data_IF_536445508390
#
_entry.id   IF_536445508390
#
_cell.length_a   1.000
_cell.length_b   1.000
_cell.length_c   1.000
_cell.angle_alpha   90.00
_cell.angle_beta   90.00
_cell.angle_gamma   90.00
#
_symmetry.space_group_name_H-M   'P 1'
#
loop_
_entity.id
_entity.type
_entity.pdbx_description
1 polymer ?
#
# COMPACT_ATOMS: atom_id res chain seq x y z
N UNK A 1 2.62 -22.17 1.55
CA UNK A 1 2.01 -22.88 0.20
C UNK A 1 1.57 -21.66 -0.10
N UNK A 2 1.44 -20.19 0.07
CA UNK A 2 1.20 -19.08 -1.02
C UNK A 2 2.46 -18.73 -1.55
N UNK A 3 3.55 -18.76 -0.26
CA UNK A 3 5.00 -18.31 -1.14
C UNK A 3 5.26 -18.69 -2.31
N UNK A 4 5.50 -20.25 -1.56
CA UNK A 4 5.49 -21.43 -2.46
C UNK A 4 5.47 -21.52 -3.90
N UNK A 5 4.39 -21.75 -4.01
CA UNK A 5 3.32 -21.19 -5.24
C UNK A 5 3.78 -20.03 -6.12
N UNK A 6 4.04 -19.37 -4.94
CA UNK A 6 4.81 -17.80 -6.09
C UNK A 6 5.61 -18.28 -6.85
N UNK A 7 6.85 -18.70 -5.76
CA UNK A 7 8.13 -19.04 -6.60
C UNK A 7 7.98 -19.84 -7.49
N UNK A 8 7.04 -21.45 -7.42
CA UNK A 8 7.31 -22.07 -8.28
C UNK A 8 6.39 -21.35 -9.89
N UNK A 9 5.63 -20.62 -9.47
CA UNK A 9 5.31 -19.92 -10.60
C UNK A 9 6.11 -18.91 -11.13
N UNK A 10 7.25 -18.60 -10.91
CA UNK A 10 8.63 -18.19 -11.16
C UNK A 10 8.82 -16.64 -10.93
N UNK A 11 7.84 -16.27 -10.11
CA UNK A 11 8.22 -15.38 -9.00
C UNK A 11 10.33 -15.37 -8.25
N UNK A 12 10.91 -14.08 -8.78
CA UNK A 12 11.71 -14.11 -8.39
C UNK A 12 12.24 -13.32 -6.46
N UNK A 13 10.81 -13.15 -6.33
CA UNK A 13 11.04 -12.88 -4.75
C UNK A 13 9.41 -12.16 -4.35
N UNK A 14 9.41 -12.63 -3.22
CA UNK A 14 8.23 -12.90 -2.56
C UNK A 14 8.34 -11.89 -1.25
N UNK A 15 7.71 -10.58 -0.98
CA UNK A 15 7.64 -10.14 0.14
C UNK A 15 6.08 -10.26 0.62
N UNK A 16 6.35 -10.29 1.72
CA UNK A 16 5.38 -10.52 2.90
C UNK A 16 4.78 -9.27 3.56
N UNK A 17 3.88 -8.90 3.43
CA UNK A 17 3.45 -7.76 5.04
C UNK A 17 2.46 -8.31 5.94
N UNK A 18 2.69 -8.13 7.42
CA UNK A 18 1.96 -8.33 8.14
C UNK A 18 0.65 -7.13 7.82
N UNK A 19 -0.73 -8.00 8.19
CA UNK A 19 -1.71 -6.85 7.88
C UNK A 19 -1.93 -5.93 8.75
N UNK A 20 -2.11 -4.17 8.68
CA UNK A 20 -2.54 -3.53 9.54
C UNK A 20 -2.93 -3.77 10.43
N UNK A 21 -3.20 -2.94 11.37
CA UNK A 21 -4.16 -2.80 12.79
C UNK A 21 -5.51 -3.13 12.00
N UNK A 22 -6.46 -3.35 13.12
CA UNK A 22 -7.55 -3.34 13.47
C UNK A 22 -8.03 -2.32 14.53
N UNK A 23 -8.38 -1.34 14.11
CA UNK A 23 -8.80 0.35 15.01
C UNK A 23 -9.78 0.25 15.51
N UNK A 24 -10.83 -0.46 16.26
CA UNK A 24 -11.73 -0.64 16.81
C UNK A 24 -11.99 0.06 18.04
N UNK A 25 -12.54 0.62 18.59
CA UNK A 25 -13.13 0.72 19.77
C UNK A 25 -13.71 -0.47 20.76
N UNK A 26 -13.37 -1.59 20.77
CA UNK A 26 -14.22 -2.57 21.52
C UNK A 26 -12.91 -3.16 22.22
N UNK A 27 -13.12 -3.52 23.25
CA UNK A 27 -12.31 -3.86 24.24
C UNK A 27 -13.12 -4.90 25.20
N UNK A 28 -12.48 -6.48 24.94
CA UNK A 28 -11.24 -6.73 24.30
C UNK A 28 -11.68 -6.94 22.29
N UNK A 29 -10.72 -6.95 21.95
CA UNK A 29 -10.77 -6.79 20.37
C UNK A 29 -10.54 -8.04 19.75
N UNK A 30 -11.12 -9.11 19.86
CA UNK A 30 -10.82 -10.46 19.37
C UNK A 30 -10.12 -10.71 17.41
N UNK A 31 -10.35 -9.68 17.17
CA UNK A 31 -10.06 -9.60 15.73
C UNK A 31 -8.38 -8.86 16.04
N UNK A 32 -8.54 -8.04 16.21
CA UNK A 32 -6.93 -7.21 16.85
C UNK A 32 -5.98 -8.58 17.86
N UNK A 33 -6.74 -8.96 18.45
CA UNK A 33 -5.58 -10.37 19.19
C UNK A 33 -5.16 -10.94 18.27
N UNK A 34 -6.12 -11.88 16.90
CA UNK A 34 -6.06 -12.44 16.04
C UNK A 34 -4.59 -11.79 14.52
N UNK A 35 -4.60 -10.64 14.76
CA UNK A 35 -3.81 -9.63 13.58
C UNK A 35 -2.70 -9.80 14.27
N UNK A 36 -2.16 -9.86 16.02
CA UNK A 36 -1.21 -9.60 16.70
C UNK A 36 -0.61 -11.48 16.20
N UNK A 37 -1.34 -12.15 16.66
CA UNK A 37 -0.98 -13.79 16.98
C UNK A 37 -0.55 -14.15 15.30
N UNK A 38 -1.08 -13.77 14.24
CA UNK A 38 -0.24 -13.46 13.07
C UNK A 38 0.74 -12.69 12.30
N UNK A 39 1.00 -11.61 13.14
CA UNK A 39 1.94 -10.55 12.94
C UNK A 39 3.20 -11.41 13.10
N UNK A 40 3.17 -11.80 14.89
CA UNK A 40 4.18 -12.55 15.51
C UNK A 40 4.58 -13.69 14.58
N UNK A 41 3.91 -14.30 14.13
CA UNK A 41 4.10 -15.77 13.70
C UNK A 41 4.77 -15.50 11.65
N UNK A 42 4.25 -14.24 11.80
CA UNK A 42 4.52 -14.44 10.75
C UNK A 42 5.86 -13.09 10.43
N UNK A 43 6.36 -12.65 11.31
CA UNK A 43 7.69 -11.97 11.29
C UNK A 43 8.63 -13.03 12.02
N UNK A 44 8.29 -14.25 13.02
CA UNK A 44 8.96 -15.56 13.16
C UNK A 44 9.55 -15.74 11.77
N UNK A 45 9.01 -16.16 10.90
CA UNK A 45 9.27 -16.37 9.46
C UNK A 45 10.51 -15.82 8.93
N UNK A 46 11.35 -14.64 9.36
CA UNK A 46 12.22 -13.97 9.24
C UNK A 46 13.66 -14.52 9.52
N UNK A 47 13.64 -15.51 10.50
CA UNK A 47 14.51 -16.73 10.70
C UNK A 47 14.79 -17.90 10.12
N UNK A 48 13.48 -18.45 9.28
CA UNK A 48 13.31 -18.87 8.45
C UNK A 48 13.92 -18.70 6.54
N UNK A 49 14.54 -17.16 6.51
CA UNK A 49 14.99 -16.56 5.34
C UNK A 49 13.64 -15.67 4.63
N UNK A 50 12.18 -15.77 5.16
CA UNK A 50 11.36 -15.09 4.41
C UNK A 50 11.62 -13.50 4.53
N UNK A 51 11.01 -12.76 3.41
CA UNK A 51 11.38 -11.47 3.25
C UNK A 51 10.07 -11.06 3.99
N UNK A 52 9.84 -10.26 5.08
CA UNK A 52 8.49 -10.37 5.84
C UNK A 52 8.62 -8.55 6.30
N UNK A 53 7.74 -7.69 5.87
CA UNK A 53 7.78 -6.36 5.94
C UNK A 53 6.53 -6.56 7.60
N UNK A 54 7.24 -5.88 8.99
CA UNK A 54 5.85 -5.43 9.85
C UNK A 54 5.52 -3.96 9.45
N UNK A 55 4.05 -4.23 9.48
CA UNK A 55 3.28 -2.91 9.15
C UNK A 55 2.70 -2.87 10.57
N UNK A 56 2.27 -3.96 11.11
CA UNK A 56 1.52 -3.82 12.40
C UNK A 56 1.92 -3.16 13.32
N UNK A 57 3.42 -3.61 13.77
CA UNK A 57 3.51 -3.28 14.95
C UNK A 57 4.04 -1.70 15.23
N UNK A 58 4.65 -1.15 13.94
CA UNK A 58 5.07 0.28 14.06
C UNK A 58 3.68 0.63 13.87
N UNK A 59 2.77 0.39 13.44
CA UNK A 59 1.66 1.29 13.32
C UNK A 59 0.40 1.12 14.16
N UNK A 60 0.52 0.16 15.48
CA UNK A 60 0.26 0.23 16.69
C UNK A 60 0.98 1.40 17.62
N UNK A 61 2.00 1.01 17.59
CA UNK A 61 2.97 1.87 18.52
C UNK A 61 2.70 3.52 17.77
N UNK A 62 2.53 3.85 17.17
CA UNK A 62 2.13 4.83 16.30
C UNK A 62 1.07 5.63 17.06
N UNK A 63 0.21 4.93 16.74
CA UNK A 63 -1.00 4.96 17.21
C UNK A 63 -1.42 5.10 18.65
N UNK A 64 -0.74 4.07 19.49
CA UNK A 64 -0.69 4.50 21.04
C UNK A 64 0.29 5.94 21.71
N UNK A 65 1.05 6.55 20.56
CA UNK A 65 1.78 7.47 20.87
C UNK A 65 0.91 8.75 20.76
N UNK A 66 0.07 8.72 18.96
CA UNK A 66 -0.63 10.06 18.82
C UNK A 66 -2.09 10.01 19.90
N UNK A 67 -2.48 8.82 20.15
CA UNK A 67 -3.75 8.43 21.50
C UNK A 67 -3.07 9.69 22.68
N UNK A 68 -1.79 9.16 23.60
CA UNK A 68 -1.13 10.34 24.29
C UNK A 68 -2.19 11.75 24.65
N UNK A 69 -1.99 12.29 23.28
CA UNK A 69 -2.47 13.86 23.12
C UNK A 69 -3.81 14.01 22.15
N UNK A 70 -4.13 12.91 21.99
CA UNK A 70 -5.32 12.86 20.43
C UNK A 70 -5.84 11.67 20.87
N UNK A 71 -6.91 11.29 22.06
CA UNK A 71 -7.09 10.22 22.20
C UNK A 71 -8.55 9.67 21.38
N UNK A 72 -9.24 10.62 20.46
CA UNK A 72 -10.20 10.30 19.96
C UNK A 72 -9.46 9.72 18.16
N UNK A 73 -7.80 10.43 17.82
CA UNK A 73 -7.42 9.66 16.54
C UNK A 73 -7.68 8.03 16.33
N UNK A 74 -7.85 8.61 14.65
CA UNK A 74 -7.93 6.73 14.30
C UNK A 74 -7.17 6.91 13.06
N UNK A 75 -5.91 5.97 12.86
CA UNK A 75 -5.66 5.79 11.33
C UNK A 75 -6.86 4.69 9.97
N UNK A 76 -7.89 3.74 11.19
CA UNK A 76 -8.75 3.40 10.49
C UNK A 76 -10.29 3.70 10.87
N UNK A 77 -10.95 5.05 10.21
CA UNK A 77 -12.04 5.95 10.99
C UNK A 77 -13.00 4.90 10.80
N UNK A 78 -13.47 3.91 10.07
CA UNK A 78 -14.28 2.15 9.67
C UNK A 78 -13.69 1.10 11.01
N UNK A 79 -12.48 1.62 11.42
CA UNK A 79 -11.99 0.26 12.23
C UNK A 79 -11.22 -0.49 11.26
N UNK A 80 -11.44 -0.43 9.58
CA UNK A 80 -10.87 -1.86 8.73
C UNK A 80 -9.94 -0.39 7.53
N UNK A 81 -10.25 0.25 6.91
CA UNK A 81 -9.54 0.64 6.13
C UNK A 81 -9.05 2.01 6.38
N UNK A 82 -7.59 2.19 6.28
CA UNK A 82 -6.66 3.12 6.35
C UNK A 82 -6.92 4.43 5.66
N UNK A 83 -6.88 5.55 6.86
CA UNK A 83 -7.02 6.87 6.08
C UNK A 83 -5.49 7.07 5.58
N UNK A 84 -5.33 8.36 4.97
CA UNK A 84 -4.20 8.89 4.04
C UNK A 84 -2.95 8.77 5.07
N UNK A 85 -2.79 9.14 6.27
CA UNK A 85 -1.84 8.67 7.03
C UNK A 85 -2.02 7.46 7.44
N UNK A 86 -2.28 6.76 7.59
CA UNK A 86 -2.46 4.65 7.55
C UNK A 86 -1.35 4.06 6.48
N UNK A 87 -2.07 5.00 5.64
CA UNK A 87 -1.35 4.62 3.98
C UNK A 87 -0.09 4.78 4.34
N UNK A 88 0.23 5.76 4.70
CA UNK A 88 1.88 6.29 4.77
C UNK A 88 2.58 5.69 5.75
N UNK A 89 2.19 5.35 6.97
CA UNK A 89 2.43 4.37 7.56
C UNK A 89 3.31 3.34 7.43
N UNK A 90 1.58 2.34 6.24
CA UNK A 90 2.27 1.47 5.78
C UNK A 90 3.09 1.42 4.43
N UNK A 91 3.25 2.74 3.79
CA UNK A 91 4.38 2.78 2.70
C UNK A 91 5.63 2.99 3.23
N UNK A 92 5.58 3.74 4.32
CA UNK A 92 6.86 4.08 5.08
C UNK A 92 7.48 2.75 5.37
N UNK A 93 6.87 2.02 6.19
CA UNK A 93 7.63 0.73 6.80
C UNK A 93 8.12 -0.56 5.37
N UNK A 94 7.22 -0.08 4.29
CA UNK A 94 7.36 -1.12 3.24
C UNK A 94 9.14 -0.59 2.17
N UNK A 95 9.15 1.34 2.13
CA UNK A 95 10.28 1.62 1.99
C UNK A 95 11.73 1.25 3.00
N UNK A 96 11.28 1.60 3.85
CA UNK A 96 12.46 1.58 5.13
C UNK A 96 12.83 -0.53 4.93
N UNK A 97 12.15 -0.87 5.34
CA UNK A 97 11.90 -2.50 5.82
C UNK A 97 12.50 -3.14 4.43
N UNK A 98 11.92 -2.76 3.23
CA UNK A 98 12.39 -3.86 2.27
C UNK A 98 13.36 -2.83 1.57
N UNK A 99 13.14 -2.14 1.06
CA UNK A 99 13.70 -0.78 -0.04
C UNK A 99 15.34 -0.27 0.74
N UNK A 100 15.13 -0.49 1.93
CA UNK A 100 16.07 0.51 2.35
C UNK A 100 16.13 1.68 2.53
N UNK A 101 15.11 2.36 2.35
CA UNK A 101 15.12 4.01 2.06
C UNK A 101 15.47 4.98 3.56
N UNK A 102 15.93 5.79 3.20
CA UNK A 102 15.84 6.40 4.40
C UNK A 102 15.85 7.80 4.42
N UNK A 103 14.32 7.75 5.19
CA UNK A 103 12.84 8.54 4.90
C UNK A 103 13.62 9.94 6.04
N UNK A 104 14.54 10.00 6.76
CA UNK A 104 14.52 11.08 7.79
C UNK A 104 13.72 11.67 8.63
N UNK A 105 13.19 12.52 8.80
CA UNK A 105 12.25 13.24 9.46
C UNK A 105 10.52 12.78 9.10
N UNK A 106 10.66 12.55 7.31
CA UNK A 106 9.22 12.77 6.80
C UNK A 106 8.19 11.93 7.08
N UNK A 107 7.44 12.58 7.32
CA UNK A 107 5.91 12.56 7.69
C UNK A 107 4.80 12.42 7.15
N UNK A 108 5.29 12.45 5.47
CA UNK A 108 4.05 12.35 4.60
C UNK A 108 4.95 12.00 3.41
N UNK A 109 4.60 11.40 2.02
CA UNK A 109 4.84 11.12 1.11
C UNK A 109 5.33 12.48 0.55
N UNK A 110 4.69 13.71 0.51
CA UNK A 110 4.77 14.79 0.11
C UNK A 110 6.18 15.90 0.80
N UNK A 111 6.22 15.61 1.63
CA UNK A 111 7.40 15.74 2.90
C UNK A 111 8.61 15.39 2.20
N UNK A 112 8.47 13.76 2.33
CA UNK A 112 9.61 13.03 1.17
C UNK A 112 10.13 13.72 -0.41
N UNK A 113 9.59 14.35 -0.92
CA UNK A 113 10.37 14.49 -2.13
C UNK A 113 9.40 16.34 -2.21
N UNK A 114 10.47 16.74 -1.38
CA UNK A 114 10.76 18.19 -0.94
C UNK A 114 10.25 19.13 -1.92
N UNK A 115 10.78 18.72 -3.24
CA UNK A 115 10.98 20.14 -4.37
C UNK A 115 9.70 19.46 -5.37
N UNK A 116 9.05 18.16 -5.83
CA UNK A 116 8.27 18.05 -6.88
C UNK A 116 7.26 17.09 -6.44
N UNK A 117 7.45 16.53 -4.67
CA UNK A 117 6.04 15.68 -4.45
C UNK A 117 4.75 15.62 -4.91
N UNK A 118 4.21 16.85 -4.99
CA UNK A 118 2.73 16.94 -5.34
C UNK A 118 2.78 16.56 -7.00
N UNK A 119 3.89 17.18 -8.13
CA UNK A 119 3.60 17.11 -9.09
C UNK A 119 3.99 15.25 -9.54
N UNK A 120 5.19 14.80 -8.98
CA UNK A 120 5.48 13.15 -8.93
C UNK A 120 3.99 12.15 -8.51
N UNK A 121 3.40 12.98 -6.95
CA UNK A 121 1.89 12.05 -7.15
C UNK A 121 0.75 12.11 -8.00
N UNK A 122 0.93 13.06 -8.29
CA UNK A 122 -0.52 13.19 -9.76
C UNK A 122 -0.08 12.49 -11.13
N UNK A 123 1.34 12.39 -11.21
CA UNK A 123 1.76 11.41 -12.32
C UNK A 123 1.53 9.86 -12.21
N UNK A 124 1.79 9.42 -11.04
CA UNK A 124 1.93 8.35 -9.93
C UNK A 124 0.55 7.53 -10.06
N UNK A 125 -0.76 8.70 -9.48
CA UNK A 125 -2.23 8.57 -9.83
C UNK A 125 -2.79 8.18 -11.09
N UNK A 126 -1.98 9.51 -12.35
CA UNK A 126 -2.80 9.45 -13.87
C UNK A 126 -1.81 7.77 -13.85
N UNK A 127 -0.61 7.37 -14.05
CA UNK A 127 0.06 6.28 -15.03
C UNK A 127 -0.80 4.86 -13.76
N UNK A 128 -1.26 5.11 -12.54
CA UNK A 128 -2.20 3.77 -12.17
C UNK A 128 -3.07 3.97 -12.14
N UNK A 129 -3.76 5.36 -12.82
CA UNK A 129 -5.52 4.91 -13.41
C UNK A 129 -5.65 4.76 -14.87
N UNK A 130 -5.12 5.37 -15.62
CA UNK A 130 -4.60 4.52 -17.04
C UNK A 130 -4.08 2.69 -17.07
N UNK A 131 -3.03 2.62 -15.98
CA UNK A 131 -3.01 0.59 -16.13
C UNK A 131 -4.21 0.28 -15.55
N UNK A 132 -5.01 0.60 -14.57
CA UNK A 132 -5.84 0.21 -14.16
C UNK A 132 -7.41 -0.05 -14.46
N UNK A 133 -7.53 1.40 -15.52
CA UNK A 133 -8.57 1.09 -16.29
C UNK A 133 -8.62 -0.14 -16.91
N UNK A 134 -7.31 -0.09 -17.85
CA UNK A 134 -7.47 -1.08 -19.37
C UNK A 134 -7.33 -2.75 -18.65
N UNK A 135 -6.89 -2.74 -17.05
CA UNK A 135 -6.92 -4.14 -17.02
C UNK A 135 -8.01 -4.70 -16.10
N UNK A 136 -8.83 -3.60 -15.49
CA UNK A 136 -10.55 -3.57 -15.53
C UNK A 136 -11.25 -4.13 -16.47
N UNK A 137 -11.35 -3.14 -17.92
CA UNK A 137 -11.66 -3.63 -19.02
C UNK A 137 -11.32 -4.90 -19.40
N UNK A 138 -9.92 -5.78 -19.04
CA UNK A 138 -9.61 -6.66 -20.13
C UNK A 138 -10.59 -7.93 -19.10
N UNK A 139 -10.93 -7.73 -17.57
CA UNK A 139 -11.07 -8.91 -16.84
C UNK A 139 -12.44 -8.50 -17.09
N UNK A 140 -13.04 -7.75 -17.59
CA UNK A 140 -14.78 -7.62 -17.18
C UNK A 140 -15.11 -7.66 -15.92
N UNK A 141 -15.92 -6.68 -15.31
CA UNK A 141 -17.14 -7.01 -13.96
C UNK A 141 -18.20 -6.21 -13.93
N UNK A 142 -19.15 -6.74 -13.32
CA UNK A 142 -20.51 -6.03 -13.12
C UNK A 142 -20.52 -4.71 -12.10
N UNK A 143 -19.68 -4.57 -11.56
CA UNK A 143 -19.59 -3.12 -10.59
C UNK A 143 -20.27 -1.88 -11.14
N UNK A 144 -20.88 -1.03 -11.38
CA UNK A 144 -21.37 0.27 -11.82
C UNK A 144 -20.21 0.96 -11.19
N UNK A 145 -20.17 2.35 -12.06
CA UNK A 145 -19.23 2.78 -12.04
C UNK A 145 -17.90 2.55 -11.88
N UNK A 146 -17.35 1.62 -12.11
CA UNK A 146 -15.79 1.08 -12.32
C UNK A 146 -15.77 0.84 -13.66
N UNK A 147 -14.30 1.47 -14.12
CA UNK A 147 -13.89 0.84 -15.33
C UNK A 147 -14.06 -0.25 -16.13
N UNK A 148 -14.39 -0.48 -17.28
CA UNK A 148 -15.19 -1.60 -17.61
C UNK A 148 -16.55 -2.25 -17.32
N UNK A 149 -16.92 -1.47 -16.22
CA UNK A 149 -17.89 -2.15 -15.74
C UNK A 149 -19.58 -1.49 -16.50
N UNK A 150 -21.17 -1.57 -16.04
CA UNK A 150 -22.17 -1.59 -16.88
C UNK A 150 -22.09 0.02 -16.79
N UNK A 151 -22.65 0.85 -18.43
CA UNK A 151 -22.48 1.70 -18.74
C UNK A 151 -21.22 2.90 -18.56
N UNK A 152 -20.05 2.60 -18.24
CA UNK A 152 -18.87 2.93 -18.66
C UNK A 152 -18.40 3.24 -20.12
N UNK A 153 -17.80 4.24 -20.29
CA UNK A 153 -17.00 4.20 -21.62
C UNK A 153 -15.89 2.68 -22.05
N UNK A 154 -15.87 2.77 -23.18
CA UNK A 154 -14.52 1.71 -23.21
C UNK A 154 -13.82 2.03 -22.47
N UNK A 155 -12.80 0.82 -22.26
CA UNK A 155 -11.72 0.60 -21.74
C UNK A 155 -10.58 1.28 -22.71
N UNK A 156 -9.69 1.97 -22.37
CA UNK A 156 -8.35 1.70 -23.69
C UNK A 156 -7.64 0.30 -23.28
N UNK A 157 -6.93 0.14 -24.97
CA UNK A 157 -6.26 -1.67 -24.97
C UNK A 157 -5.40 -1.30 -23.85
N UNK A 158 -4.96 -2.44 -23.46
CA UNK A 158 -3.76 -2.72 -22.74
C UNK A 158 -2.53 -2.40 -23.07
N UNK A 159 -2.04 -2.17 -24.66
CA UNK A 159 -1.32 -1.48 -25.30
C UNK A 159 -1.27 0.11 -24.98
N UNK A 160 -2.21 0.94 -25.24
CA UNK A 160 -2.42 2.21 -25.34
C UNK A 160 -2.27 2.60 -23.90
N UNK A 161 -2.51 1.83 -22.96
CA UNK A 161 -2.28 2.35 -21.75
C UNK A 161 -0.86 2.14 -21.04
N UNK A 162 -0.59 1.15 -21.28
CA UNK A 162 1.36 0.87 -21.24
C UNK A 162 2.00 1.53 -21.71
N UNK A 163 1.58 1.73 -23.01
CA UNK A 163 2.54 3.34 -23.72
C UNK A 163 2.28 4.31 -23.26
N UNK A 164 1.29 4.76 -22.54
CA UNK A 164 1.02 5.96 -21.51
C UNK A 164 1.75 5.81 -20.58
N UNK A 165 1.75 4.61 -19.65
CA UNK A 165 2.15 4.59 -18.51
C UNK A 165 3.90 5.07 -18.71
N UNK A 166 3.93 4.65 -19.71
CA UNK A 166 6.10 4.11 -20.07
C UNK A 166 6.29 6.13 -19.61
N UNK A 167 5.54 6.85 -21.02
CA UNK A 167 5.59 8.50 -21.22
C UNK A 167 5.46 9.01 -20.04
N UNK A 168 4.97 8.20 -19.08
CA UNK A 168 4.05 9.01 -17.72
C UNK A 168 5.57 8.54 -16.88
N UNK A 169 6.19 7.41 -16.89
CA UNK A 169 7.52 7.10 -16.28
C UNK A 169 8.24 8.39 -16.62
N UNK A 170 8.52 8.31 -17.54
CA UNK A 170 10.01 9.08 -18.15
C UNK A 170 9.90 10.75 -17.45
N UNK A 171 8.37 11.49 -17.51
CA UNK A 171 8.14 12.47 -16.91
C UNK A 171 8.52 11.83 -15.47
N UNK A 172 8.05 11.33 -14.73
CA UNK A 172 8.42 10.90 -13.07
C UNK A 172 9.85 11.31 -12.98
N UNK A 173 10.51 9.93 -13.82
CA UNK A 173 12.18 9.85 -13.84
C UNK A 173 13.01 11.12 -14.47
N UNK A 174 12.54 12.13 -14.58
CA UNK A 174 13.36 13.92 -15.38
C UNK A 174 12.63 14.74 -13.85
N UNK A 175 11.53 14.56 -12.90
CA UNK A 175 11.36 15.27 -11.97
C UNK A 175 12.38 14.56 -10.91
N UNK A 176 12.87 13.68 -10.36
CA UNK A 176 13.62 13.06 -9.94
C UNK A 176 14.91 13.49 -9.55
N UNK A 177 15.36 14.20 -11.07
CA UNK A 177 16.69 14.45 -11.08
C UNK A 177 16.64 15.85 -10.37
#
# INVERSE_FOLDING_TARGET
RLRDTAFKAGAKQVVLCTPPIHDSARTPDPHEENLVAFTQWLVSKRAEGWTVVDIHSPMRRELDEIRKTNPSFKFQPDGVHPNRKGHWVMAREILTQFLGADLGTSTSAESFFVNNGSAIRALVDQRRLALFSAYMGQIGHARPGVPGGPGQKPAPSLSEATAQAAQITEKISLLLK
#
